data_IF_159959140182
#
_entry.id   IF_159959140182
#
_cell.length_a   1.000
_cell.length_b   1.000
_cell.length_c   1.000
_cell.angle_alpha   90.00
_cell.angle_beta   90.00
_cell.angle_gamma   90.00
#
_symmetry.space_group_name_H-M   'P 1'
#
loop_
_entity.id
_entity.type
_entity.pdbx_description
1 polymer ?
#
# COMPACT_ATOMS: atom_id res chain seq x y z
N UNK A 1 15.86 -21.39 -1.74
CA UNK A 1 14.33 -20.40 -1.99
C UNK A 1 14.18 -21.26 -0.47
N UNK A 2 13.79 -19.87 0.55
CA UNK A 2 13.35 -20.15 1.79
C UNK A 2 11.72 -20.61 1.60
N UNK A 3 11.59 -21.59 2.29
CA UNK A 3 10.21 -21.46 2.48
C UNK A 3 9.70 -21.00 3.71
N UNK A 4 9.32 -20.00 3.70
CA UNK A 4 8.21 -18.89 4.77
C UNK A 4 7.31 -19.64 5.45
N UNK A 5 7.05 -19.98 6.46
CA UNK A 5 6.37 -20.48 7.09
C UNK A 5 4.84 -19.66 7.10
N UNK A 6 4.24 -20.15 5.79
CA UNK A 6 2.84 -19.26 5.34
C UNK A 6 3.01 -17.96 6.11
N UNK A 7 3.25 -16.67 6.93
CA UNK A 7 2.25 -16.53 7.59
C UNK A 7 1.02 -15.34 6.80
N UNK A 8 -0.07 -15.59 6.88
CA UNK A 8 -1.06 -15.20 5.96
C UNK A 8 -1.21 -13.69 5.86
N UNK A 9 -1.53 -13.66 5.02
CA UNK A 9 -1.77 -11.75 4.72
C UNK A 9 -2.76 -11.37 5.83
N UNK A 10 -3.61 -12.08 6.42
CA UNK A 10 -4.68 -11.39 6.99
C UNK A 10 -4.45 -11.48 8.68
N UNK A 11 -2.73 -12.01 9.02
CA UNK A 11 -2.37 -11.34 10.02
C UNK A 11 -1.29 -10.18 10.03
N UNK A 12 -1.36 -9.57 9.01
CA UNK A 12 -0.50 -8.15 8.30
C UNK A 12 -1.50 -6.98 8.85
N UNK A 13 -1.77 -5.99 9.75
CA UNK A 13 -2.05 -4.64 10.30
C UNK A 13 -2.98 -3.82 8.84
N UNK A 14 -1.97 -3.97 7.63
CA UNK A 14 -2.14 -3.17 6.33
C UNK A 14 -3.52 -4.09 5.86
N UNK A 15 -3.73 -5.44 6.11
CA UNK A 15 -4.65 -6.63 4.92
C UNK A 15 -6.03 -5.76 6.30
N UNK A 16 -6.17 -5.54 7.46
CA UNK A 16 -7.00 -5.00 8.02
C UNK A 16 -7.33 -3.79 7.49
N UNK A 17 -6.59 -2.99 7.22
CA UNK A 17 -7.09 -1.40 7.16
C UNK A 17 -7.49 -1.22 5.55
N UNK A 18 -6.78 -2.16 4.67
CA UNK A 18 -7.00 -2.30 3.33
C UNK A 18 -8.70 -3.24 3.22
N UNK A 19 -9.02 -3.91 3.93
CA UNK A 19 -10.43 -4.27 3.89
C UNK A 19 -11.70 -3.53 4.49
N UNK A 20 -10.90 -2.63 5.41
CA UNK A 20 -11.52 -1.54 6.19
C UNK A 20 -12.05 -0.19 5.01
N UNK A 21 -10.86 -0.39 4.19
CA UNK A 21 -11.36 0.57 3.46
C UNK A 21 -12.26 0.96 2.37
N UNK A 22 -12.08 -0.75 1.46
CA UNK A 22 -13.03 -1.42 0.86
C UNK A 22 -14.18 -1.29 0.74
N UNK A 23 -14.37 -1.68 2.19
CA UNK A 23 -15.68 -1.60 3.44
C UNK A 23 -16.37 -0.37 3.19
N UNK A 24 -16.15 0.86 4.10
CA UNK A 24 -16.31 2.13 3.68
C UNK A 24 -16.66 2.72 2.68
N UNK A 25 -15.28 2.69 1.70
CA UNK A 25 -15.30 3.32 0.59
C UNK A 25 -15.61 3.05 -1.04
N UNK A 26 -15.02 1.59 -0.80
CA UNK A 26 -15.52 0.23 -2.64
C UNK A 26 -16.50 1.58 -2.92
N UNK A 27 -17.50 1.45 -2.47
CA UNK A 27 -19.15 1.72 -3.31
C UNK A 27 -18.75 3.18 -4.32
N UNK A 28 -18.13 4.23 -3.52
CA UNK A 28 -17.35 5.43 -4.14
C UNK A 28 -16.86 5.67 -5.03
N UNK A 29 -16.15 4.16 -5.62
CA UNK A 29 -14.58 3.68 -6.58
C UNK A 29 -15.76 2.78 -7.65
N UNK A 30 -17.07 2.86 -7.07
CA UNK A 30 -17.92 1.16 -7.90
C UNK A 30 -16.71 0.26 -8.18
N UNK A 31 -16.53 -0.40 -6.70
CA UNK A 31 -16.09 -1.35 -6.85
C UNK A 31 -16.85 -2.31 -6.17
N UNK A 32 -17.24 -4.04 -6.39
CA UNK A 32 -17.63 -4.99 -5.70
C UNK A 32 -16.80 -4.97 -4.31
N UNK A 33 -17.07 -5.03 -3.27
CA UNK A 33 -16.75 -5.53 -2.18
C UNK A 33 -16.14 -6.98 -1.98
N UNK A 34 -15.21 -7.42 -2.22
CA UNK A 34 -15.12 -9.15 -2.09
C UNK A 34 -15.01 -9.08 -0.58
N UNK A 35 -15.10 -10.82 -0.78
CA UNK A 35 -15.09 -11.25 0.65
C UNK A 35 -13.64 -11.20 1.07
N UNK A 36 -13.61 -11.50 2.97
CA UNK A 36 -11.75 -11.37 3.49
C UNK A 36 -11.32 -12.62 2.60
N UNK A 37 -12.03 -14.05 2.79
CA UNK A 37 -10.95 -14.75 1.50
C UNK A 37 -11.00 -14.29 0.47
N UNK A 38 -11.88 -13.64 -0.59
CA UNK A 38 -11.36 -13.28 -1.61
C UNK A 38 -10.23 -12.25 -1.93
N UNK A 39 -10.50 -11.10 -1.04
CA UNK A 39 -9.16 -10.56 -0.83
C UNK A 39 -8.01 -11.11 -0.41
N UNK A 40 -7.95 -11.77 0.25
CA UNK A 40 -6.92 -12.82 0.53
C UNK A 40 -6.32 -13.68 -0.59
N UNK A 41 -7.18 -14.17 -0.72
CA UNK A 41 -6.82 -15.19 -2.62
C UNK A 41 -6.07 -13.85 -3.56
N UNK A 42 -6.64 -12.93 -3.73
CA UNK A 42 -6.48 -11.81 -4.70
C UNK A 42 -4.69 -11.36 -4.58
N UNK A 43 -4.04 -11.33 -3.24
CA UNK A 43 -3.12 -10.73 -2.61
C UNK A 43 -1.97 -11.99 -2.45
N UNK A 44 -2.49 -12.64 -2.04
CA UNK A 44 -1.80 -14.47 -1.89
C UNK A 44 -1.34 -14.98 -3.15
N UNK A 45 -1.69 -15.05 -4.13
CA UNK A 45 -1.39 -15.32 -5.38
C UNK A 45 -0.38 -15.36 -5.98
N UNK A 46 0.64 -15.76 -6.24
CA UNK A 46 1.77 -15.97 -6.59
C UNK A 46 1.68 -16.41 -8.23
N UNK A 47 1.37 -17.52 -8.76
CA UNK A 47 1.30 -17.77 -10.21
C UNK A 47 0.94 -16.47 -10.82
N UNK A 48 -0.12 -15.59 -10.61
CA UNK A 48 -0.48 -14.59 -11.64
C UNK A 48 -1.05 -13.23 -10.91
N UNK A 49 -1.14 -11.90 -11.02
CA UNK A 49 -1.83 -11.10 -10.54
C UNK A 49 -3.57 -11.07 -11.26
N UNK A 50 -4.54 -11.43 -10.19
CA UNK A 50 -5.32 -11.81 -10.83
C UNK A 50 -6.43 -10.80 -11.47
N UNK A 51 -7.50 -10.30 -12.43
CA UNK A 51 -7.81 -9.38 -12.56
C UNK A 51 -8.04 -8.07 -11.97
N UNK A 52 -8.92 -8.75 -11.13
CA UNK A 52 -9.64 -7.26 -9.76
C UNK A 52 -9.32 -7.03 -8.99
N UNK A 53 -7.06 -7.43 -8.69
CA UNK A 53 -6.75 -6.27 -8.35
C UNK A 53 -5.83 -5.79 -9.30
N UNK A 54 -5.66 -6.19 -10.39
CA UNK A 54 -5.11 -5.74 -11.27
C UNK A 54 -5.77 -4.36 -11.66
N UNK A 55 -6.91 -4.39 -11.91
CA UNK A 55 -7.93 -3.31 -12.35
C UNK A 55 -8.23 -2.08 -11.05
N UNK A 56 -8.11 -2.91 -9.78
CA UNK A 56 -7.84 -2.02 -8.63
C UNK A 56 -7.02 -0.94 -8.42
N UNK A 57 -5.63 -1.66 -8.61
CA UNK A 57 -4.57 -1.42 -9.31
C UNK A 57 -4.68 0.31 -10.08
N UNK A 58 -5.12 -0.56 -11.07
CA UNK A 58 -5.27 0.86 -12.43
C UNK A 58 -6.16 1.81 -11.80
N UNK A 59 -6.89 1.75 -11.29
CA UNK A 59 -8.16 2.28 -10.97
C UNK A 59 -7.68 3.62 -9.83
N UNK A 60 -7.14 3.29 -8.89
CA UNK A 60 -6.08 3.98 -8.08
C UNK A 60 -4.67 4.71 -8.74
N UNK A 61 -4.17 4.29 -9.36
CA UNK A 61 -3.34 4.96 -10.54
C UNK A 61 -3.37 5.91 -11.61
N UNK A 62 -4.58 5.47 -11.81
CA UNK A 62 -5.16 6.18 -12.82
C UNK A 62 -5.84 7.65 -12.03
N UNK A 63 -5.53 8.16 -10.88
CA UNK A 63 -5.97 8.79 -10.01
C UNK A 63 -4.78 9.56 -9.52
N UNK A 64 -3.72 8.78 -8.88
CA UNK A 64 -2.52 9.54 -8.69
C UNK A 64 -2.10 10.07 -10.15
N UNK A 65 -1.78 8.94 -11.27
CA UNK A 65 -0.79 9.55 -12.46
C UNK A 65 -1.43 9.86 -13.49
N UNK A 66 -1.12 10.95 -14.11
CA UNK A 66 -1.26 11.98 -15.41
C UNK A 66 -2.10 10.66 -16.16
N UNK A 67 -1.32 9.89 -16.11
CA UNK A 67 -1.28 8.56 -17.09
C UNK A 67 -1.07 7.38 -17.54
N UNK A 68 -1.95 6.24 -17.30
CA UNK A 68 -1.44 4.89 -16.79
C UNK A 68 -2.14 4.03 -17.91
N UNK A 69 -1.48 3.28 -18.72
CA UNK A 69 -1.61 2.53 -19.62
C UNK A 69 -1.85 1.02 -19.18
N UNK A 70 -2.94 0.53 -19.18
CA UNK A 70 -3.41 -0.87 -18.95
C UNK A 70 -1.79 -1.77 -18.84
N UNK A 71 -1.31 -2.00 -19.95
CA UNK A 71 -0.12 -2.99 -20.59
C UNK A 71 1.53 -2.20 -18.94
N UNK A 72 0.75 -1.26 -18.64
CA UNK A 72 2.43 -0.56 -18.38
C UNK A 72 2.00 -0.17 -16.52
N UNK A 73 0.92 -0.78 -16.03
CA UNK A 73 0.06 -0.70 -14.99
C UNK A 73 1.45 -1.05 -13.61
N UNK A 74 2.40 -1.98 -13.75
CA UNK A 74 3.11 -2.03 -12.88
C UNK A 74 4.43 -1.39 -12.71
N UNK A 75 5.03 -0.92 -14.00
CA UNK A 75 5.65 0.27 -13.87
C UNK A 75 5.38 1.71 -13.57
N UNK A 76 4.22 1.97 -13.75
CA UNK A 76 3.83 2.97 -13.09
C UNK A 76 3.49 2.90 -11.82
N UNK A 77 3.48 1.65 -11.04
CA UNK A 77 3.66 1.13 -9.42
C UNK A 77 4.68 1.58 -8.61
N UNK A 78 5.64 1.26 -9.65
CA UNK A 78 7.29 1.12 -9.05
C UNK A 78 7.22 2.58 -8.86
N UNK A 79 7.26 3.66 -10.15
CA UNK A 79 7.41 4.48 -10.18
C UNK A 79 6.84 5.59 -9.27
N UNK A 80 5.29 5.08 -9.03
CA UNK A 80 4.47 5.55 -7.69
C UNK A 80 5.63 5.82 -6.57
N UNK A 81 5.52 4.17 -6.16
CA UNK A 81 6.77 3.89 -4.98
C UNK A 81 7.55 4.71 -4.58
N UNK A 82 8.54 5.23 -5.71
CA UNK A 82 9.52 5.84 -5.86
C UNK A 82 9.49 7.30 -5.46
N UNK A 83 8.29 7.89 -6.42
CA UNK A 83 7.97 9.06 -5.89
C UNK A 83 7.36 10.11 -4.47
N UNK A 84 6.70 8.40 -3.90
CA UNK A 84 6.49 8.30 -2.46
C UNK A 84 7.51 8.40 -1.19
N UNK A 85 8.64 7.75 -1.56
CA UNK A 85 9.86 7.31 -0.99
C UNK A 85 9.83 6.00 -0.09
N UNK A 86 8.61 5.16 -0.55
CA UNK A 86 8.94 3.43 -1.14
C UNK A 86 9.19 3.45 -1.88
N UNK A 87 10.54 2.96 -1.51
CA UNK A 87 11.62 2.64 -2.75
C UNK A 87 12.26 0.96 -2.61
N UNK A 88 12.12 0.59 -1.16
CA UNK A 88 12.18 -1.09 -0.95
C UNK A 88 11.05 -1.49 -1.92
N UNK A 89 9.69 -1.31 -1.67
CA UNK A 89 8.86 -1.86 -2.12
C UNK A 89 9.29 -1.86 -3.45
N UNK A 90 9.10 -0.56 -4.02
CA UNK A 90 9.75 -0.45 -5.44
C UNK A 90 10.99 -1.24 -6.15
N UNK A 91 11.93 -1.16 -5.34
CA UNK A 91 13.28 -1.74 -6.06
C UNK A 91 12.88 -3.42 -5.65
N UNK A 92 12.01 -4.39 -5.00
CA UNK A 92 11.37 -5.37 -4.56
C UNK A 92 10.32 -6.06 -5.93
N UNK A 93 9.26 -5.08 -6.51
CA UNK A 93 8.31 -5.24 -7.42
C UNK A 93 9.31 -4.95 -8.91
N UNK A 94 10.19 -4.50 -8.86
CA UNK A 94 11.30 -4.23 -10.11
C UNK A 94 11.91 -5.80 -10.09
N UNK A 95 12.93 -5.96 -9.35
CA UNK A 95 13.51 -7.86 -9.34
C UNK A 95 12.87 -8.52 -9.19
N UNK A 96 11.53 -8.60 -8.84
CA UNK A 96 11.05 -9.95 -8.85
C UNK A 96 9.32 -9.96 -9.59
N UNK A 97 8.72 -8.27 -10.10
CA UNK A 97 7.87 -8.62 -10.43
C UNK A 97 6.57 -8.64 -9.01
N UNK A 98 5.35 -7.94 -9.48
CA UNK A 98 4.14 -7.41 -8.53
C UNK A 98 3.74 -8.88 -7.78
N UNK A 99 3.84 -9.94 -8.84
CA UNK A 99 3.02 -11.33 -8.54
C UNK A 99 4.12 -11.76 -7.98
N UNK A 100 5.55 -11.98 -7.79
CA UNK A 100 6.40 -12.58 -6.80
C UNK A 100 7.21 -11.85 -5.64
N UNK A 101 6.81 -10.14 -5.59
CA UNK A 101 6.57 -9.76 -4.55
C UNK A 101 6.23 -9.80 -3.34
N UNK A 102 6.57 -10.06 -2.17
CA UNK A 102 6.43 -10.66 -0.57
C UNK A 102 4.62 -9.97 -0.36
N UNK A 103 3.81 -10.64 0.00
CA UNK A 103 2.84 -10.46 0.99
C UNK A 103 2.47 -9.29 1.49
N UNK A 104 3.88 -8.71 2.18
CA UNK A 104 4.07 -7.48 2.88
C UNK A 104 3.77 -6.57 2.03
N UNK A 105 4.91 -6.31 0.83
CA UNK A 105 5.08 -5.47 0.09
C UNK A 105 4.10 -5.21 -0.99
N UNK A 106 3.27 -6.58 -1.27
CA UNK A 106 2.00 -5.97 -2.03
C UNK A 106 1.06 -4.95 -0.96
N UNK A 107 0.28 -5.93 -0.17
CA UNK A 107 -0.32 -5.27 1.04
C UNK A 107 0.05 -3.52 1.34
N UNK A 108 1.35 -3.04 1.64
CA UNK A 108 1.74 -1.83 2.10
C UNK A 108 1.77 -0.87 0.94
N UNK A 109 2.12 -1.23 -0.78
CA UNK A 109 2.16 -0.73 -1.53
C UNK A 109 0.51 -0.37 -2.06
N UNK A 110 -0.37 -1.59 -2.13
CA UNK A 110 -1.82 -1.03 -2.09
C UNK A 110 -2.59 -0.35 -0.71
N UNK A 111 -2.34 -0.38 0.15
CA UNK A 111 -2.59 0.31 1.38
C UNK A 111 -1.77 2.10 1.20
N UNK A 112 -0.78 2.05 0.64
CA UNK A 112 -0.49 3.59 0.05
C UNK A 112 -1.05 4.17 -0.79
N UNK A 113 -1.48 3.52 -1.90
CA UNK A 113 -2.22 4.00 -2.94
C UNK A 113 -3.54 4.04 -2.66
N UNK A 114 -4.36 3.66 -1.70
CA UNK A 114 -5.82 3.73 -1.18
C UNK A 114 -5.23 5.08 -0.50
N UNK A 115 -4.46 5.25 0.62
CA UNK A 115 -4.62 6.84 1.79
C UNK A 115 -4.02 7.64 0.76
N UNK A 116 -3.36 7.46 -0.75
CA UNK A 116 -3.36 8.87 -1.41
C UNK A 116 -4.27 9.36 -1.90
N UNK A 117 -5.24 8.09 -2.24
CA UNK A 117 -6.54 8.69 -2.81
C UNK A 117 -7.28 10.06 -2.01
N UNK A 118 -7.29 9.87 -0.49
CA UNK A 118 -7.74 11.54 0.06
C UNK A 118 -6.99 12.75 -0.20
N UNK A 119 -5.28 12.96 -1.14
CA UNK A 119 -4.75 13.62 -1.74
C UNK A 119 -5.04 14.01 -3.23
N UNK A 120 -4.97 12.93 -4.13
CA UNK A 120 -5.18 12.71 -5.42
C UNK A 120 -6.17 13.13 -6.16
N UNK A 121 -7.66 12.37 -5.31
CA UNK A 121 -9.11 12.77 -6.09
C UNK A 121 -10.05 13.67 -5.18
N UNK A 122 -10.42 14.62 -5.97
CA UNK A 122 -11.35 15.89 -5.03
C UNK A 122 -12.36 15.60 -4.79
N UNK A 123 -13.41 14.75 -5.96
CA UNK A 123 -14.34 14.39 -5.71
C UNK A 123 -14.65 13.23 -5.09
N UNK A 124 -13.65 12.45 -4.29
CA UNK A 124 -13.75 11.42 -3.58
C UNK A 124 -13.84 11.61 -2.27
N UNK A 125 -12.45 12.89 -2.16
CA UNK A 125 -12.75 13.81 -0.73
C UNK A 125 -13.63 14.56 -0.55
N UNK A 126 -14.18 15.11 -1.15
CA UNK A 126 -15.64 15.85 -1.56
C UNK A 126 -16.66 14.98 -0.66
N UNK A 127 -16.88 13.63 -1.16
CA UNK A 127 -17.80 12.65 -1.43
C UNK A 127 -17.71 11.75 0.64
N UNK A 128 -16.32 11.63 1.09
CA UNK A 128 -16.35 11.40 2.01
C UNK A 128 -16.21 12.73 2.99
N UNK A 129 -16.35 13.38 2.99
CA UNK A 129 -16.57 14.63 4.04
C UNK A 129 -17.80 14.95 4.30
N UNK A 130 -19.11 14.43 3.30
CA UNK A 130 -20.21 14.09 3.38
C UNK A 130 -20.87 13.31 4.05
N UNK A 131 -19.96 11.97 4.54
CA UNK A 131 -20.41 10.94 5.90
C UNK A 131 -19.94 11.56 7.01
N UNK A 132 -20.93 10.85 7.90
CA UNK A 132 -20.38 11.28 9.24
C UNK A 132 -19.62 10.87 9.87
N UNK A 133 -18.80 11.88 11.30
CA UNK A 133 -17.76 11.30 11.72
C UNK A 133 -18.03 9.85 12.04
N UNK A 134 -19.05 9.42 12.55
CA UNK A 134 -19.80 7.85 13.23
C UNK A 134 -19.31 7.15 12.38
N UNK A 135 -19.78 7.00 11.21
CA UNK A 135 -19.74 6.23 10.12
C UNK A 135 -17.82 5.94 9.64
N UNK A 136 -17.65 6.94 9.68
CA UNK A 136 -15.94 6.95 9.29
C UNK A 136 -14.84 6.43 10.81
N UNK A 137 -15.39 6.48 11.95
CA UNK A 137 -14.34 5.92 12.91
C UNK A 137 -15.39 4.71 13.39
N UNK A 138 -14.78 3.63 12.77
CA UNK A 138 -15.28 2.19 13.60
C UNK A 138 -14.80 2.27 14.68
N UNK A 139 -15.75 1.84 15.59
CA UNK A 139 -15.33 1.80 17.32
C UNK A 139 -14.79 0.15 17.61
N UNK A 140 -13.99 0.01 18.74
CA UNK A 140 -13.72 -1.56 18.71
C UNK A 140 -15.06 -2.10 19.71
N UNK A 141 -15.25 -3.43 19.51
CA UNK A 141 -16.68 -4.10 19.74
C UNK A 141 -16.37 -4.08 21.33
N UNK A 142 -15.13 -4.18 21.65
CA UNK A 142 -15.07 -3.84 23.47
C UNK A 142 -13.47 -4.09 24.02
N UNK A 143 -13.24 -3.79 25.01
CA UNK A 143 -12.03 -4.01 25.97
C UNK A 143 -12.13 -5.48 26.97
N UNK A 144 -11.32 -6.08 27.02
CA UNK A 144 -10.83 -6.90 28.51
C UNK A 144 -10.32 -6.66 29.94
N UNK A 145 -10.31 -7.45 30.50
CA UNK A 145 -10.18 -7.39 32.30
C UNK A 145 -8.53 -6.58 31.73
N UNK A 146 -7.55 -6.84 31.22
CA UNK A 146 -5.96 -6.61 31.01
C UNK A 146 -6.03 -5.56 30.24
N UNK A 147 -7.13 -4.79 29.38
CA UNK A 147 -7.11 -3.50 28.61
C UNK A 147 -7.29 -3.62 27.16
N UNK A 148 -7.06 -4.82 26.90
CA UNK A 148 -6.66 -4.81 25.61
C UNK A 148 -8.42 -4.85 24.55
N UNK A 149 -7.90 -4.19 23.42
CA UNK A 149 -8.98 -3.63 22.48
C UNK A 149 -9.36 -4.52 21.76
N UNK A 150 -10.28 -4.94 21.41
CA UNK A 150 -11.04 -6.17 20.16
C UNK A 150 -11.75 -5.67 19.17
N UNK A 151 -11.78 -5.76 17.87
CA UNK A 151 -11.92 -5.17 16.94
C UNK A 151 -12.42 -6.51 15.88
N UNK A 152 -14.04 -6.20 15.68
CA UNK A 152 -14.48 -7.16 14.62
C UNK A 152 -15.03 -7.07 13.63
N UNK A 153 -13.74 -7.76 12.03
CA UNK A 153 -14.52 -7.52 10.60
C UNK A 153 -15.45 -8.78 10.25
N UNK A 154 -16.56 -8.52 9.75
CA UNK A 154 -17.67 -9.47 9.18
C UNK A 154 -17.76 -8.98 7.91
N UNK A 155 -17.49 -9.83 6.74
CA UNK A 155 -17.94 -9.53 5.20
C UNK A 155 -19.80 -10.27 5.17
N UNK A 156 -20.00 -9.97 4.11
CA UNK A 156 -20.94 -10.47 3.49
C UNK A 156 -21.74 -11.80 3.21
N UNK A 157 -20.95 -12.67 3.49
CA UNK A 157 -20.55 -14.14 3.72
C UNK A 157 -20.66 -14.48 4.77
N UNK A 158 -20.64 -13.59 5.78
CA UNK A 158 -20.19 -13.71 7.78
C UNK A 158 -18.98 -14.84 7.51
N UNK A 159 -18.04 -14.60 6.68
CA UNK A 159 -16.60 -14.87 7.03
C UNK A 159 -16.50 -13.71 8.19
N UNK A 160 -15.90 -14.27 9.16
CA UNK A 160 -15.09 -13.12 10.37
C UNK A 160 -13.64 -12.68 10.60
N UNK A 161 -13.02 -11.63 11.07
CA UNK A 161 -11.86 -11.31 11.39
C UNK A 161 -11.83 -10.90 12.87
N UNK A 162 -11.18 -11.37 14.11
CA UNK A 162 -10.87 -10.63 15.69
C UNK A 162 -9.53 -10.61 15.69
N UNK A 163 -9.51 -9.10 15.74
CA UNK A 163 -8.23 -8.60 16.19
C UNK A 163 -8.29 -8.65 17.53
N UNK A 164 -7.28 -8.37 18.24
CA UNK A 164 -6.58 -7.82 19.84
C UNK A 164 -5.65 -6.93 19.57
N UNK A 165 -5.84 -6.03 20.11
CA UNK A 165 -4.68 -4.59 20.20
C UNK A 165 -4.58 -5.00 21.47
N UNK A 166 -3.39 -4.43 21.51
CA UNK A 166 -2.60 -4.68 23.02
C UNK A 166 -1.50 -3.15 22.77
N UNK A 167 -1.92 -1.67 23.35
CA UNK A 167 -1.66 -0.46 23.74
C UNK A 167 -0.31 -0.53 24.48
N UNK A 168 0.14 -1.46 25.40
CA UNK A 168 1.70 -1.22 25.99
C UNK A 168 2.68 -1.83 25.24
N UNK A 169 2.10 -3.42 24.94
CA UNK A 169 3.08 -4.39 23.77
C UNK A 169 2.74 -3.20 22.50
N UNK A 170 2.34 -2.58 21.72
CA UNK A 170 2.42 -1.89 20.47
C UNK A 170 1.66 -3.13 19.49
N UNK A 171 1.64 -4.43 20.31
CA UNK A 171 0.47 -5.63 19.09
C UNK A 171 -0.76 -5.17 18.69
N UNK A 172 -0.51 -5.75 17.24
CA UNK A 172 -1.98 -6.47 16.65
C UNK A 172 -2.29 -7.44 16.35
N UNK A 173 -2.78 -8.89 16.34
CA UNK A 173 -3.20 -10.26 16.01
C UNK A 173 -3.99 -10.20 15.53
N UNK A 174 -4.41 -11.44 14.89
CA UNK A 174 -5.79 -12.19 14.70
C UNK A 174 -6.03 -12.71 15.99
N UNK A 175 -6.99 -13.36 16.37
CA UNK A 175 -7.32 -14.33 17.85
C UNK A 175 -8.54 -15.55 17.31
N UNK A 176 -9.33 -14.91 16.09
CA UNK A 176 -10.11 -15.88 15.38
C UNK A 176 -11.04 -15.26 14.13
N UNK A 177 -10.79 -16.40 13.53
CA UNK A 177 -11.49 -16.22 11.76
C UNK A 177 -12.21 -17.45 11.66
N UNK A 178 -12.90 -18.47 12.71
CA UNK A 178 -14.18 -18.86 12.59
C UNK A 178 -14.68 -19.16 13.83
N UNK A 179 -16.29 -19.02 13.68
CA UNK A 179 -16.92 -19.43 14.95
C UNK A 179 -16.69 -19.86 16.02
N UNK A 180 -16.12 -21.16 15.27
CA UNK A 180 -15.74 -22.02 16.70
C UNK A 180 -14.45 -21.61 17.36
N UNK A 181 -13.72 -20.57 17.01
CA UNK A 181 -12.40 -19.81 17.24
C UNK A 181 -13.22 -18.77 18.03
N UNK A 182 -14.31 -17.92 17.39
CA UNK A 182 -14.79 -16.84 18.41
C UNK A 182 -15.59 -17.21 19.80
N UNK A 183 -15.91 -18.54 19.58
CA UNK A 183 -16.77 -19.54 21.12
C UNK A 183 -15.79 -19.45 21.92
N UNK A 184 -14.62 -20.31 21.65
CA UNK A 184 -13.34 -20.48 22.36
C UNK A 184 -12.84 -18.95 22.69
N UNK A 185 -12.70 -17.76 21.90
CA UNK A 185 -12.30 -16.81 23.03
C UNK A 185 -13.29 -16.13 23.87
N UNK A 186 -14.80 -16.12 23.70
CA UNK A 186 -15.55 -15.83 24.06
C UNK A 186 -15.47 -16.70 25.86
N UNK A 187 -15.30 -17.98 25.71
CA UNK A 187 -14.85 -18.83 26.75
C UNK A 187 -14.13 -18.01 27.64
N UNK A 188 -12.59 -17.61 26.89
CA UNK A 188 -11.93 -17.43 27.30
C UNK A 188 -11.59 -16.09 28.74
N UNK A 189 -12.50 -15.22 27.63
CA UNK A 189 -12.87 -13.79 28.04
C UNK A 189 -13.91 -14.04 29.83
N UNK A 190 -14.31 -14.70 29.45
CA UNK A 190 -15.80 -15.39 30.44
C UNK A 190 -14.65 -15.63 31.72
N UNK A 191 -14.24 -16.58 31.19
CA UNK A 191 -13.55 -16.94 32.30
C UNK A 191 -12.40 -16.59 33.39
N UNK A 192 -11.57 -15.16 32.96
CA UNK A 192 -10.84 -14.16 33.11
C UNK A 192 -9.22 -14.87 32.54
N UNK A 193 -9.30 -15.65 31.46
CA UNK A 193 -8.10 -16.27 30.73
C UNK A 193 -7.94 -15.59 30.10
N UNK A 194 -6.35 -15.83 30.04
CA UNK A 194 -5.32 -15.31 28.38
C UNK A 194 -5.64 -15.19 27.18
N UNK A 195 -5.90 -14.82 26.41
CA UNK A 195 -6.40 -14.69 24.95
C UNK A 195 -5.57 -14.82 24.02
N UNK A 196 -4.71 -16.33 23.99
CA UNK A 196 -4.00 -16.76 23.23
C UNK A 196 -4.24 -16.28 21.76
N UNK A 197 -3.22 -16.22 20.67
CA UNK A 197 -4.10 -15.74 19.18
C UNK A 197 -4.13 -17.05 18.78
N UNK A 198 -4.70 -17.52 17.99
CA UNK A 198 -5.09 -18.74 16.93
C UNK A 198 -3.52 -19.25 16.78
N UNK A 199 -2.55 -20.23 17.30
CA UNK A 199 -1.07 -20.24 15.82
C UNK A 199 -2.24 -21.13 15.20
N UNK A 200 -2.22 -21.20 13.94
CA UNK A 200 -2.62 -21.81 12.75
C UNK A 200 -1.71 -22.95 12.50
N UNK A 201 -1.33 -23.97 13.48
CA UNK A 201 -0.38 -24.80 13.66
C UNK A 201 -1.46 -25.59 12.68
N UNK A 202 -0.91 -26.15 11.64
CA UNK A 202 -1.62 -27.44 10.81
C UNK A 202 -1.40 -28.35 11.86
N UNK A 203 -2.60 -28.93 12.13
CA UNK A 203 -2.58 -30.15 12.73
C UNK A 203 -2.52 -31.36 12.17
N UNK A 204 -1.09 -31.61 11.68
CA UNK A 204 -0.94 -33.59 12.04
C UNK A 204 -1.13 -33.68 13.19
N UNK A 205 -2.15 -33.99 13.53
CA UNK A 205 -2.63 -34.90 14.50
C UNK A 205 -1.62 -36.51 14.24
N UNK A 206 -0.55 -36.57 14.71
CA UNK A 206 -0.21 -38.44 15.16
C UNK A 206 0.08 -38.20 16.57
N UNK A 207 -0.99 -39.17 17.23
CA UNK A 207 -0.77 -39.34 18.48
C UNK A 207 0.29 -40.44 19.12
N UNK A 208 0.98 -40.39 19.64
CA UNK A 208 2.37 -41.31 20.40
C UNK A 208 2.50 -40.47 21.68
N UNK A 209 2.32 -41.20 22.65
CA UNK A 209 3.10 -41.17 23.81
C UNK A 209 3.88 -41.71 24.59
N UNK A 210 4.99 -41.06 24.79
CA UNK A 210 6.44 -42.33 25.42
C UNK A 210 7.19 -40.94 26.63
N UNK A 211 7.71 -41.57 27.52
CA UNK A 211 8.57 -40.65 28.42
C UNK A 211 9.62 -40.39 27.91
N UNK A 212 10.19 -38.91 28.68
CA UNK A 212 11.93 -38.87 28.52
C UNK A 212 12.53 -39.86 29.23
N UNK A 213 14.49 -40.10 29.05
CA UNK A 213 14.71 -38.92 29.70
C UNK A 213 16.71 -38.75 28.94
N UNK A 214 16.90 -37.07 29.12
CA UNK A 214 18.03 -36.85 29.34
C UNK A 214 19.53 -37.75 28.93
N UNK A 215 20.47 -37.12 28.00
CA UNK A 215 21.43 -36.97 27.39
C UNK A 215 22.38 -38.10 27.24
N UNK A 216 23.59 -37.96 26.52
CA UNK A 216 24.22 -36.52 26.47
C UNK A 216 24.73 -36.72 24.27
N UNK A 217 25.66 -35.73 24.47
CA UNK A 217 26.22 -35.35 23.39
C UNK A 217 27.47 -36.40 23.48
N UNK A 218 28.00 -36.88 21.95
CA UNK A 218 29.50 -37.13 21.23
C UNK A 218 29.87 -36.53 20.06
N UNK A 219 31.17 -35.48 20.18
CA UNK A 219 32.08 -34.78 19.57
C UNK A 219 32.67 -36.52 18.56
N UNK A 220 32.77 -36.00 17.39
CA UNK A 220 34.14 -36.28 16.28
C UNK A 220 34.27 -36.13 15.12
N UNK A 221 35.18 -35.20 14.30
CA UNK A 221 36.03 -35.37 13.16
C UNK A 221 35.17 -35.21 12.00
N UNK A 222 36.16 -34.67 10.84
CA UNK A 222 36.42 -34.63 9.63
C UNK A 222 35.44 -34.77 8.64
N UNK A 223 35.54 -33.88 7.27
CA UNK A 223 36.89 -33.91 6.34
C UNK A 223 36.48 -32.43 5.51
N UNK A 224 37.40 -31.53 5.90
CA UNK A 224 37.82 -30.70 4.54
C UNK A 224 37.23 -29.62 3.90
N UNK A 225 37.84 -28.72 3.35
CA UNK A 225 36.65 -27.49 2.69
C UNK A 225 37.40 -27.17 1.19
N UNK A 226 36.49 -27.09 0.31
CA UNK A 226 36.47 -26.11 -0.85
C UNK A 226 35.36 -25.53 -1.36
N UNK A 227 35.13 -24.06 -1.96
CA UNK A 227 35.86 -23.00 -2.72
C UNK A 227 34.94 -21.94 -2.39
N UNK A 228 36.29 -21.09 -3.07
CA UNK A 228 35.74 -19.76 -2.90
C UNK A 228 35.09 -19.14 -3.89
N UNK A 229 34.01 -18.38 -4.05
CA UNK A 229 33.16 -17.68 -5.58
C UNK A 229 33.08 -16.47 -4.92
N UNK A 230 33.67 -15.03 -5.38
CA UNK A 230 33.67 -13.64 -4.59
C UNK A 230 32.72 -13.24 -6.23
N UNK A 231 31.47 -13.22 -6.22
CA UNK A 231 31.04 -12.09 -7.13
C UNK A 231 30.87 -11.02 -7.11
N UNK A 232 31.68 -10.47 -8.61
CA UNK A 232 31.73 -8.53 -8.29
C UNK A 232 30.79 -7.83 -8.34
N UNK A 233 31.06 -6.76 -7.09
CA UNK A 233 29.98 -5.19 -6.92
C UNK A 233 30.21 -4.16 -8.12
N UNK A 234 29.38 -4.20 -8.63
CA UNK A 234 29.19 -3.09 -10.12
C UNK A 234 27.88 -2.45 -9.93
N UNK A 235 28.41 -1.28 -9.19
CA UNK A 235 27.79 0.47 -9.55
C UNK A 235 27.64 1.10 -11.15
N UNK A 236 26.79 1.48 -11.19
CA UNK A 236 27.20 2.50 -12.41
C UNK A 236 27.42 3.83 -12.02
N UNK A 237 28.30 4.14 -12.71
CA UNK A 237 28.73 5.38 -12.76
C UNK A 237 27.52 7.08 -12.53
N UNK A 238 28.39 7.83 -11.95
CA UNK A 238 27.09 8.86 -11.90
C UNK A 238 28.36 10.23 -12.79
N UNK A 239 28.06 9.92 -14.14
CA UNK A 239 28.81 11.55 -15.31
C UNK A 239 28.00 12.80 -14.59
N UNK A 240 29.50 13.76 -14.14
CA UNK A 240 29.17 14.73 -13.32
C UNK A 240 29.66 15.83 -14.64
N UNK A 241 28.86 17.02 -15.08
CA UNK A 241 29.31 18.05 -16.32
C UNK A 241 29.80 18.76 -15.27
N UNK A 242 30.88 19.30 -16.08
CA UNK A 242 31.50 20.50 -14.69
C UNK A 242 32.01 21.72 -16.58
N UNK A 243 31.33 22.77 -16.08
CA UNK A 243 31.79 24.07 -17.09
C UNK A 243 33.31 24.50 -16.89
N UNK A 244 34.00 24.39 -17.90
CA UNK A 244 35.03 25.55 -17.55
C UNK A 244 35.01 26.26 -18.79
N UNK A 245 35.05 27.68 -18.87
CA UNK A 245 35.49 28.77 -19.61
C UNK A 245 35.96 29.91 -19.64
N UNK A 246 37.14 30.03 -20.69
CA UNK A 246 38.41 30.69 -20.52
C UNK A 246 38.51 31.65 -21.98
N UNK A 247 38.05 32.20 -22.31
CA UNK A 247 38.21 34.02 -22.30
C UNK A 247 38.97 34.46 -23.95
N UNK A 248 38.38 35.31 -24.32
CA UNK A 248 39.61 36.86 -24.65
C UNK A 248 39.95 37.01 -26.31
N UNK A 249 39.54 37.37 -27.50
CA UNK A 249 40.20 38.83 -28.13
C UNK A 249 38.87 39.41 -28.85
N UNK A 250 38.31 40.53 -28.75
CA UNK A 250 37.55 41.86 -29.51
C UNK A 250 38.91 42.12 -30.37
N UNK A 251 38.39 43.67 -31.03
CA UNK A 251 37.27 44.18 -30.88
C UNK A 251 37.07 44.73 -32.89
N UNK A 252 35.87 45.35 -32.86
CA UNK A 252 35.46 46.58 -33.19
C UNK A 252 33.90 46.69 -33.75
N UNK A 253 32.85 47.43 -33.38
CA UNK A 253 32.45 48.96 -34.27
C UNK A 253 31.39 48.66 -35.51
N UNK A 254 30.26 49.06 -35.63
CA UNK A 254 29.69 50.32 -35.48
C UNK A 254 28.52 50.45 -35.05
N UNK A 255 27.40 51.55 -34.44
CA UNK A 255 25.81 51.45 -34.41
C UNK A 255 26.06 53.43 -35.01
N UNK A 256 24.83 53.92 -35.67
CA UNK A 256 23.77 53.19 -35.00
C UNK A 256 22.86 53.92 -36.45
N UNK A 257 21.45 53.86 -36.70
CA UNK A 257 20.28 55.03 -36.37
C UNK A 257 18.46 54.59 -36.40
N UNK A 258 17.88 55.44 -35.68
CA UNK A 258 16.48 55.55 -36.22
C UNK A 258 15.95 56.91 -37.37
N UNK A 259 14.98 57.17 -37.48
CA UNK A 259 13.92 57.78 -37.21
C UNK A 259 12.61 57.39 -38.07
N UNK A 260 11.54 57.28 -37.10
CA UNK A 260 10.58 57.75 -36.82
C UNK A 260 9.97 59.01 -37.90
N UNK A 261 8.60 58.78 -38.64
CA UNK A 261 7.26 59.90 -38.37
C UNK A 261 6.13 59.47 -38.64
N UNK A 262 4.86 60.28 -38.28
CA UNK A 262 3.68 60.07 -38.75
C UNK A 262 3.07 60.11 -39.94
N UNK A 263 2.05 59.62 -40.05
CA UNK A 263 0.52 60.34 -40.31
C UNK A 263 -0.80 60.24 -39.73
N UNK A 264 -1.74 61.06 -39.58
CA UNK A 264 -2.68 61.00 -38.83
C UNK A 264 -4.46 61.43 -39.86
N UNK A 265 -5.11 61.22 -38.98
CA UNK A 265 -6.55 61.97 -39.33
C UNK A 265 -7.34 61.04 -41.07
N UNK A 266 -8.43 60.72 -41.40
CA UNK A 266 -9.56 60.87 -40.87
C UNK A 266 -10.68 59.44 -40.70
N UNK A 267 -12.34 59.88 -40.01
CA UNK A 267 -13.47 60.84 -39.59
C UNK A 267 -14.48 60.08 -39.30
N UNK A 268 -14.95 60.46 -37.85
CA UNK A 268 -16.47 60.61 -37.05
C UNK A 268 -17.71 59.61 -38.17
N UNK A 269 -18.04 58.74 -37.41
CA UNK A 269 -19.54 59.18 -36.72
C UNK A 269 -20.30 58.03 -35.69
N UNK A 270 -19.84 58.46 -34.55
CA UNK A 270 -21.80 58.42 -34.05
C UNK A 270 -22.87 57.50 -34.50
N UNK A 271 -23.87 56.85 -33.33
CA UNK A 271 -24.31 57.43 -32.73
C UNK A 271 -24.86 56.15 -31.55
N UNK A 272 -24.59 56.64 -30.06
CA UNK A 272 -25.68 56.82 -29.06
C UNK A 272 -26.65 55.54 -29.28
N UNK A 273 -26.30 54.24 -28.29
CA UNK A 273 -26.51 54.61 -26.73
C UNK A 273 -27.95 53.96 -26.22
N UNK A 274 -28.50 53.41 -25.44
CA UNK A 274 -29.00 53.70 -24.02
C UNK A 274 -29.47 52.34 -23.70
N UNK A 275 -28.91 52.23 -22.09
CA UNK A 275 -29.32 51.49 -21.02
C UNK A 275 -30.76 50.73 -20.54
N UNK A 276 -30.63 49.52 -20.26
CA UNK A 276 -31.33 49.80 -18.89
C UNK A 276 -31.21 48.17 -17.85
N UNK A 277 -31.12 48.73 -16.72
CA UNK A 277 -30.63 47.14 -15.50
C UNK A 277 -32.14 47.65 -14.12
N UNK A 278 -32.08 47.28 -13.71
CA UNK A 278 -33.32 47.00 -12.71
C UNK A 278 -34.46 47.88 -13.20
N UNK A 279 -35.41 47.05 -12.45
CA UNK A 279 -36.24 46.68 -11.30
C UNK A 279 -37.36 45.10 -11.24
#
# INVERSE_FOLDING_TARGET
MASDGEISCTNDPNFAVIYSFLKVFGKLYGLDIPTITKLQELVENTQEVLEPLKELHLRLLRRALKSVQSNRWERCLIKFCHQHGYHQEAWEMERFSYKKASTQVKLKVLKVLLEYQFTCHPKFKSAVNAISCKELRPEPIGRDQSGCVYWLQVDHEANLCLYREDQDDETWRIIARSREELVKVISQLKNGEEVCPSVVANTNEDSSSAEAPSQPLPESSKVQPEEENEEEFLSPESESEHEEDKNAKSPKEEEPVKPVQDNKQNKSNDTVDDNQVEE
#
